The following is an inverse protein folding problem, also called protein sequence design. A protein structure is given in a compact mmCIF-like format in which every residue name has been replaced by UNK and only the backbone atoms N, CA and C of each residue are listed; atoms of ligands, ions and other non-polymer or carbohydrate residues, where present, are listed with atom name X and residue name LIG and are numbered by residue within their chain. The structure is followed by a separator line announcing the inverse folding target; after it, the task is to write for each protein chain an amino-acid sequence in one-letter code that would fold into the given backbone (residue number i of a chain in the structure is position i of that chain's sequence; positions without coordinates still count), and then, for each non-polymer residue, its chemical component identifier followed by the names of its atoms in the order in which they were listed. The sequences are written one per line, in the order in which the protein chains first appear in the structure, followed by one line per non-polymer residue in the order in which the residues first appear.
data_IF_479365691435
#
_entry.id   IF_479365691435
#
_cell.length_a   1.000
_cell.length_b   1.000
_cell.length_c   1.000
_cell.angle_alpha   90.00
_cell.angle_beta   90.00
_cell.angle_gamma   90.00
#
_symmetry.space_group_name_H-M   'P 1'
#
loop_
_entity.id
_entity.type
_entity.pdbx_description
1 polymer ?
#
# COMPACT_ATOMS: atom_id res chain seq x y z
N UNK A 1 -4.03 -0.15 3.97
CA UNK A 1 -5.28 0.88 4.39
C UNK A 1 -5.58 1.70 2.76
N UNK A 2 -4.36 1.63 2.46
CA UNK A 2 -4.61 2.82 1.57
C UNK A 2 -5.46 2.47 0.22
N UNK A 3 -5.75 1.27 -0.20
CA UNK A 3 -6.47 0.62 -1.23
C UNK A 3 -8.18 1.30 -0.94
N UNK A 4 -8.06 0.96 0.35
CA UNK A 4 -9.76 0.97 1.14
C UNK A 4 -10.10 2.10 0.44
N UNK A 5 -9.09 3.20 1.38
CA UNK A 5 -9.62 4.92 1.34
C UNK A 5 -9.67 5.75 -0.59
N UNK A 6 -8.77 5.18 -0.69
CA UNK A 6 -8.01 5.50 -2.45
C UNK A 6 -10.18 5.34 -3.11
N UNK A 7 -10.31 4.01 -3.06
CA UNK A 7 -11.57 3.28 -3.73
C UNK A 7 -12.51 4.28 -3.35
N UNK A 8 -13.03 4.27 -1.62
CA UNK A 8 -14.18 4.82 -1.32
C UNK A 8 -13.91 6.77 -1.87
N UNK A 9 -12.81 7.18 -2.27
CA UNK A 9 -12.45 8.47 -2.50
C UNK A 9 -12.76 8.28 -4.44
N UNK A 10 -13.19 7.57 -4.92
CA UNK A 10 -13.65 7.58 -6.69
C UNK A 10 -12.38 7.36 -7.10
N UNK A 11 -11.07 6.76 -6.65
CA UNK A 11 -10.13 7.25 -7.71
C UNK A 11 -9.45 5.34 -8.28
N UNK A 12 -9.60 5.80 -9.42
CA UNK A 12 -8.63 4.46 -10.45
C UNK A 12 -7.20 3.75 -9.53
N UNK A 13 -7.47 3.01 -8.88
CA UNK A 13 -6.63 2.56 -7.94
C UNK A 13 -5.42 1.69 -8.85
N UNK A 14 -4.22 1.54 -8.69
CA UNK A 14 -3.22 0.71 -9.54
C UNK A 14 -2.58 0.58 -8.44
N UNK A 15 -2.30 -1.08 -8.50
CA UNK A 15 -1.67 -1.63 -7.09
C UNK A 15 -0.39 -1.82 -7.68
N UNK A 16 0.93 -1.98 -7.31
CA UNK A 16 2.23 -2.45 -7.43
C UNK A 16 2.54 -3.41 -6.45
N UNK A 17 3.11 -4.58 -6.56
CA UNK A 17 3.42 -5.78 -5.72
C UNK A 17 4.51 -6.35 -5.96
N UNK A 18 5.91 -7.04 -5.21
CA UNK A 18 6.41 -7.73 -5.65
C UNK A 18 6.01 -9.01 -6.34
N UNK A 19 4.83 -9.66 -6.30
CA UNK A 19 4.98 -11.08 -6.27
C UNK A 19 3.24 -10.82 -6.34
N UNK A 20 2.21 -12.08 -6.98
CA UNK A 20 0.99 -11.78 -7.40
C UNK A 20 -0.09 -12.38 -6.05
N UNK A 21 0.41 -13.18 -5.05
CA UNK A 21 0.53 -13.58 -4.47
C UNK A 21 -0.86 -12.66 -3.59
N UNK A 22 -1.08 -11.76 -3.66
CA UNK A 22 -2.21 -10.27 -2.67
C UNK A 22 -3.14 -9.87 -4.20
N UNK A 23 -3.14 -10.54 -5.51
CA UNK A 23 -3.71 -9.78 -6.48
C UNK A 23 -5.30 -10.15 -6.28
N UNK A 24 -5.83 -11.16 -5.83
CA UNK A 24 -7.06 -11.24 -5.58
C UNK A 24 -7.95 -10.56 -4.53
N UNK A 25 -7.20 -10.34 -3.50
CA UNK A 25 -7.29 -9.94 -2.23
C UNK A 25 -7.27 -7.87 -2.02
N UNK A 26 -6.26 -7.79 -3.09
CA UNK A 26 -5.97 -6.49 -3.67
C UNK A 26 -7.32 -5.61 -4.42
N UNK A 27 -7.64 -6.62 -5.48
CA UNK A 27 -8.49 -6.33 -6.39
C UNK A 27 -10.15 -6.54 -5.62
N UNK A 28 -10.37 -7.54 -4.29
CA UNK A 28 -11.26 -6.87 -3.79
C UNK A 28 -11.18 -6.02 -2.71
N UNK A 29 -10.93 -5.56 -2.13
CA UNK A 29 -10.46 -4.48 -1.67
C UNK A 29 -10.57 -3.05 -2.35
N UNK A 30 -10.77 -3.16 -3.37
CA UNK A 30 -10.94 -1.98 -4.75
C UNK A 30 -9.95 -1.65 -5.39
N UNK A 31 -9.15 -2.45 -5.65
CA UNK A 31 -7.74 -2.23 -6.71
C UNK A 31 -8.64 -1.84 -8.00
N UNK A 32 -8.51 -1.48 -8.67
CA UNK A 32 -8.72 -1.36 -10.68
C UNK A 32 -7.63 -2.13 -11.26
N UNK A 33 -6.82 -2.07 -10.69
CA UNK A 33 -5.63 -2.68 -11.51
C UNK A 33 -4.70 -3.02 -10.55
N UNK A 34 -3.68 -4.13 -10.78
CA UNK A 34 -2.84 -4.55 -10.19
C UNK A 34 -1.37 -5.29 -11.21
N UNK A 35 -0.09 -4.65 -10.71
CA UNK A 35 0.85 -4.99 -11.77
C UNK A 35 1.57 -6.42 -10.79
N UNK A 36 2.55 -6.79 -11.05
CA UNK A 36 3.74 -7.40 -10.37
C UNK A 36 5.12 -6.63 -10.51
N UNK A 37 6.26 -6.08 -9.77
CA UNK A 37 7.22 -5.44 -10.17
C UNK A 37 8.68 -6.17 -10.78
N UNK A 38 8.45 -7.37 -10.43
CA UNK A 38 9.26 -8.17 -10.56
C UNK A 38 9.83 -8.91 -12.09
N UNK A 39 10.73 -8.01 -12.23
CA UNK A 39 11.26 -8.86 -13.80
C UNK A 39 10.43 -8.06 -15.11
N UNK A 40 9.91 -6.98 -14.71
CA UNK A 40 9.00 -6.08 -15.11
C UNK A 40 9.45 -4.81 -15.89
N UNK A 41 9.58 -4.69 -17.39
CA UNK A 41 10.27 -3.69 -18.21
C UNK A 41 9.34 -2.40 -18.55
N UNK A 42 8.01 -3.16 -18.38
CA UNK A 42 6.98 -1.32 -18.31
C UNK A 42 5.97 -1.79 -17.66
N UNK A 43 5.20 -0.65 -17.12
CA UNK A 43 3.17 -1.62 -16.73
C UNK A 43 2.61 -0.76 -17.63
N UNK A 44 2.06 -1.63 -18.24
CA UNK A 44 0.73 -0.75 -19.11
C UNK A 44 -0.62 -0.65 -18.48
N UNK A 45 -0.68 0.52 -18.22
CA UNK A 45 -1.48 1.11 -16.88
C UNK A 45 -2.98 1.89 -17.76
N UNK A 46 -2.88 2.01 -18.49
CA UNK A 46 -3.72 2.70 -19.47
C UNK A 46 -3.90 4.04 -19.31
N UNK A 47 -3.52 4.43 -18.27
CA UNK A 47 -3.89 6.05 -18.11
C UNK A 47 -2.69 6.33 -17.01
N UNK A 48 -1.53 7.55 -17.40
CA UNK A 48 -0.19 7.80 -16.48
C UNK A 48 -0.80 8.06 -14.89
N UNK A 49 -0.72 7.83 -13.71
CA UNK A 49 -0.52 8.10 -12.42
C UNK A 49 -0.17 9.28 -11.98
N UNK A 50 -1.45 10.37 -11.62
CA UNK A 50 -1.15 11.08 -10.85
C UNK A 50 -0.58 11.55 -9.80
N UNK A 51 -0.55 10.53 -8.74
CA UNK A 51 -0.29 10.41 -7.65
C UNK A 51 0.24 9.03 -6.80
N UNK A 52 1.46 8.61 -6.42
CA UNK A 52 2.28 7.69 -6.30
C UNK A 52 2.23 7.33 -5.19
N UNK A 53 1.73 6.70 -3.69
CA UNK A 53 2.03 6.72 -2.25
C UNK A 53 2.86 5.27 -2.53
N UNK A 54 4.21 5.68 -1.58
CA UNK A 54 5.31 4.65 -1.67
C UNK A 54 5.16 3.89 0.20
N UNK A 55 4.15 2.77 0.10
CA UNK A 55 3.92 2.13 1.28
C UNK A 55 5.07 0.72 1.73
N UNK A 56 5.84 0.35 0.57
CA UNK A 56 6.73 -0.90 1.25
C UNK A 56 7.90 -0.46 2.21
N UNK A 57 8.08 -1.57 3.12
CA UNK A 57 8.51 -1.54 4.35
C UNK A 57 10.48 -1.71 3.94
N UNK A 58 10.98 -1.39 2.45
CA UNK A 58 12.06 -1.50 1.63
C UNK A 58 11.77 -0.51 0.95
N UNK A 59 13.17 0.20 0.35
CA UNK A 59 13.31 1.16 -1.01
C UNK A 59 12.18 0.70 -2.11
N UNK A 60 11.81 1.25 -2.81
CA UNK A 60 11.55 0.45 -4.17
C UNK A 60 12.86 0.75 -4.56
N UNK A 61 12.72 0.18 -5.93
CA UNK A 61 14.07 0.03 -6.63
C UNK A 61 13.65 1.23 -8.02
N UNK A 62 14.15 1.94 -7.46
CA UNK A 62 14.69 3.85 -8.10
C UNK A 62 15.34 4.05 -8.92
N UNK A 63 16.31 2.78 -9.78
CA UNK A 63 17.71 2.64 -10.83
C UNK A 63 16.52 2.64 -11.84
N UNK A 64 17.47 3.52 -12.52
CA UNK A 64 17.01 3.34 -14.03
C UNK A 64 17.11 1.88 -14.48
N UNK A 65 16.16 1.09 -15.26
CA UNK A 65 15.90 -0.10 -15.81
C UNK A 65 15.34 0.38 -17.08
N UNK A 66 14.68 1.14 -17.43
CA UNK A 66 13.88 1.15 -18.89
C UNK A 66 14.65 2.29 -19.73
N UNK A 67 14.95 1.08 -20.82
CA UNK A 67 15.93 1.68 -22.21
C UNK A 67 14.63 2.64 -22.86
N UNK A 68 15.52 3.32 -23.95
CA UNK A 68 16.89 3.98 -24.15
C UNK A 68 17.12 5.07 -22.76
N UNK A 69 16.04 5.94 -22.47
CA UNK A 69 16.66 6.86 -21.35
C UNK A 69 17.08 6.38 -19.80
N UNK A 70 17.05 5.17 -19.63
CA UNK A 70 17.13 4.91 -18.26
C UNK A 70 16.57 5.26 -17.59
N UNK A 71 15.28 5.52 -17.22
CA UNK A 71 14.32 6.19 -16.40
C UNK A 71 13.55 4.65 -15.05
N UNK A 72 13.43 5.36 -14.36
CA UNK A 72 12.76 4.44 -13.18
C UNK A 72 11.69 3.81 -13.70
N UNK A 73 11.31 2.45 -13.40
CA UNK A 73 10.20 1.99 -13.69
C UNK A 73 8.70 2.67 -13.35
N UNK A 74 9.05 2.89 -11.99
CA UNK A 74 7.43 4.23 -11.65
C UNK A 74 7.64 5.40 -12.11
N UNK A 75 8.82 5.93 -12.24
CA UNK A 75 8.83 7.51 -13.07
C UNK A 75 7.85 7.10 -14.40
N UNK A 76 8.04 6.35 -15.32
CA UNK A 76 7.49 6.11 -16.74
C UNK A 76 6.31 5.67 -16.17
N UNK A 77 5.50 5.67 -15.31
CA UNK A 77 4.51 5.00 -15.13
C UNK A 77 3.59 6.51 -14.77
N UNK A 78 4.18 7.38 -14.15
CA UNK A 78 3.90 8.72 -13.53
C UNK A 78 3.61 9.86 -14.74
N UNK A 79 2.56 10.60 -14.65
CA UNK A 79 2.79 12.09 -15.49
C UNK A 79 3.22 12.68 -15.15
N UNK A 80 4.14 13.59 -16.42
CA UNK A 80 5.23 14.95 -15.92
C UNK A 80 3.89 16.27 -14.54
N UNK A 81 4.51 16.09 -14.08
CA UNK A 81 4.26 16.79 -12.60
C UNK A 81 3.38 16.01 -11.61
N UNK A 82 3.33 14.78 -11.52
CA UNK A 82 2.72 13.66 -10.92
C UNK A 82 3.41 13.65 -9.59
N UNK A 83 2.97 13.91 -7.92
CA UNK A 83 3.42 13.82 -6.76
C UNK A 83 3.84 12.27 -6.35
N UNK A 84 4.75 12.09 -5.84
CA UNK A 84 5.08 10.58 -5.17
C UNK A 84 5.47 10.94 -3.74
N UNK A 85 4.52 9.99 -2.90
CA UNK A 85 4.33 10.34 -1.23
C UNK A 85 5.10 9.30 -0.61
N UNK A 86 6.07 9.37 -0.26
CA UNK A 86 7.10 8.30 0.36
C UNK A 86 6.35 8.13 1.62
N UNK A 87 5.75 7.61 2.44
CA UNK A 87 4.91 6.98 3.39
C UNK A 87 6.41 7.13 4.67
N UNK A 88 6.78 7.74 5.49
CA UNK A 88 7.57 7.87 6.59
C UNK A 88 7.22 7.46 7.35
N UNK A 89 8.00 7.05 8.59
CA UNK A 89 7.42 7.42 10.16
C UNK A 89 7.81 8.75 10.03
N UNK A 90 6.49 9.32 10.41
CA UNK A 90 6.41 11.04 11.18
C UNK A 90 6.59 10.63 12.36
N UNK A 91 7.32 11.05 13.04
CA UNK A 91 7.82 11.46 15.22
C UNK A 91 6.63 12.87 15.49
N UNK A 92 6.02 13.62 14.41
CA UNK A 92 4.80 14.33 14.83
C UNK A 92 3.90 13.73 15.74
N UNK A 93 3.26 14.64 16.51
CA UNK A 93 2.12 14.19 17.20
C UNK A 93 0.90 14.40 15.96
N UNK A 94 0.11 13.24 16.23
CA UNK A 94 -1.28 13.47 15.46
C UNK A 94 -2.21 14.01 16.32
N UNK A 95 -1.86 15.22 15.15
CA UNK A 95 -2.85 16.35 15.41
C UNK A 95 -4.46 16.36 15.02
N UNK A 96 -5.52 16.45 16.17
CA UNK A 96 -6.54 16.49 15.95
C UNK A 96 -6.78 17.78 15.08
N UNK A 97 -7.53 18.40 14.08
CA UNK A 97 -8.85 17.79 13.87
C UNK A 97 -8.30 16.16 12.57
N UNK A 98 -7.52 16.18 12.20
CA UNK A 98 -6.93 15.00 11.05
C UNK A 98 -7.67 13.81 11.01
N UNK A 99 -7.05 13.14 12.48
CA UNK A 99 -7.51 11.72 12.93
C UNK A 99 -9.28 11.77 13.28
N UNK A 100 -10.15 12.66 13.59
CA UNK A 100 -11.46 12.78 13.72
C UNK A 100 -11.92 12.76 12.10
N UNK A 101 -11.74 13.54 11.24
CA UNK A 101 -12.35 13.06 10.35
C UNK A 101 -11.91 11.97 9.08
N UNK A 102 -10.88 11.62 9.50
CA UNK A 102 -10.61 10.00 8.67
C UNK A 102 -11.45 8.90 9.48
N UNK A 103 -11.64 9.33 11.17
CA UNK A 103 -12.61 7.74 11.24
C UNK A 103 -13.91 7.97 11.33
N UNK A 104 -14.31 9.54 10.86
CA UNK A 104 -15.72 9.88 10.62
C UNK A 104 -15.69 9.21 8.92
N UNK A 105 -15.03 9.54 8.02
CA UNK A 105 -15.02 8.83 6.72
C UNK A 105 -15.05 7.84 6.60
N UNK A 106 -13.99 7.03 7.87
CA UNK A 106 -13.95 5.06 7.58
C UNK A 106 -15.41 4.73 8.13
N UNK A 107 -16.02 5.22 9.48
CA UNK A 107 -17.68 4.87 9.68
C UNK A 107 -18.49 4.98 8.88
N UNK A 108 -18.50 6.50 8.00
CA UNK A 108 -19.28 6.70 6.78
C UNK A 108 -19.21 5.66 5.38
N UNK A 109 -18.10 5.12 5.53
CA UNK A 109 -17.75 4.15 4.32
C UNK A 109 -17.60 3.11 4.77
N UNK A 110 -17.66 2.16 5.25
CA UNK A 110 -17.27 1.37 5.88
C UNK A 110 -15.80 0.72 5.75
N UNK A 111 -15.05 1.43 6.06
CA UNK A 111 -13.74 0.97 5.52
C UNK A 111 -13.15 0.29 6.86
N UNK A 112 -13.00 -1.13 6.61
CA UNK A 112 -12.22 -1.98 7.68
C UNK A 112 -11.08 -2.27 7.49
N UNK A 113 -10.17 -2.47 8.36
CA UNK A 113 -8.88 -3.36 7.90
C UNK A 113 -8.88 -4.68 7.89
N UNK A 114 -8.39 -4.96 7.08
CA UNK A 114 -8.14 -6.69 7.01
C UNK A 114 -6.93 -7.09 8.03
N UNK A 115 -7.88 -7.90 9.23
CA UNK A 115 -6.76 -8.56 10.42
C UNK A 115 -6.56 -9.27 10.42
N UNK A 116 -5.50 -9.52 11.80
CA UNK A 116 -5.74 -10.84 11.81
C UNK A 116 -5.65 -11.14 13.25
N UNK A 117 -6.06 -12.15 14.01
CA UNK A 117 -5.64 -11.87 15.73
C UNK A 117 -5.58 -12.62 16.00
N UNK A 118 -4.71 -12.35 17.04
CA UNK A 118 -3.36 -12.94 18.23
C UNK A 118 -3.91 -13.23 19.51
N UNK A 119 -3.63 -13.70 20.14
CA UNK A 119 -3.53 -13.16 21.62
C UNK A 119 -2.43 -12.58 22.42
N UNK A 120 -3.57 -11.54 22.82
CA UNK A 120 -3.01 -10.10 24.08
C UNK A 120 -2.07 -11.39 25.14
N UNK A 121 -1.32 -12.25 24.55
CA UNK A 121 -0.51 -12.71 25.44
C UNK A 121 0.96 -12.73 25.06
N UNK A 122 2.60 -13.45 25.43
CA UNK A 122 3.45 -12.98 24.92
C UNK A 122 3.39 -14.00 24.09
N UNK A 123 2.99 -15.34 23.95
CA UNK A 123 3.28 -16.01 22.67
C UNK A 123 2.83 -15.68 21.32
N UNK A 124 1.39 -14.86 21.94
CA UNK A 124 0.67 -14.09 20.34
C UNK A 124 1.92 -12.82 19.93
N UNK A 125 2.27 -11.94 20.94
CA UNK A 125 3.43 -10.74 20.69
C UNK A 125 4.46 -11.63 19.63
N UNK A 126 4.91 -13.02 20.05
CA UNK A 126 6.14 -13.43 19.58
C UNK A 126 5.91 -13.73 18.18
N UNK A 127 4.39 -14.47 18.35
CA UNK A 127 4.04 -15.32 17.19
C UNK A 127 3.70 -13.91 15.77
N UNK A 128 3.20 -12.77 16.40
CA UNK A 128 3.00 -11.76 15.13
C UNK A 128 4.67 -11.46 14.76
N UNK A 129 4.96 -11.26 15.74
CA UNK A 129 6.12 -10.56 15.18
C UNK A 129 7.33 -11.30 14.19
N UNK A 130 7.14 -12.42 14.49
CA UNK A 130 7.89 -14.00 14.00
C UNK A 130 7.49 -13.79 12.15
N UNK A 131 6.11 -13.62 12.54
CA UNK A 131 5.24 -13.48 11.44
C UNK A 131 5.21 -12.33 10.25
N UNK A 132 4.92 -11.36 10.75
CA UNK A 132 5.52 -9.98 10.46
C UNK A 132 7.00 -9.75 9.11
N UNK A 133 8.43 -10.58 10.50
CA UNK A 133 9.38 -10.46 9.61
C UNK A 133 9.60 -11.53 9.08
N UNK A 134 9.41 -12.10 8.23
CA UNK A 134 8.79 -13.25 7.39
C UNK A 134 8.17 -13.42 6.14
N UNK A 135 7.16 -12.43 6.57
CA UNK A 135 6.31 -11.53 5.01
C UNK A 135 4.93 -12.33 5.03
N UNK A 136 4.73 -13.06 6.37
CA UNK A 136 3.46 -13.89 6.65
C UNK A 136 2.02 -13.52 7.13
N UNK A 137 2.10 -12.41 7.36
CA UNK A 137 1.37 -11.63 7.87
C UNK A 137 0.72 -10.55 6.41
N UNK A 138 -1.14 -11.33 6.31
CA UNK A 138 -1.86 -10.04 5.55
C UNK A 138 -2.49 -9.14 5.94
N UNK A 139 -1.69 -7.89 6.13
CA UNK A 139 -2.00 -6.46 6.10
C UNK A 139 -1.75 -6.13 7.66
N UNK A 140 -2.31 -7.09 8.46
CA UNK A 140 -2.54 -6.23 10.13
C UNK A 140 -2.25 -7.45 11.30
N UNK A 141 -2.12 -7.47 12.49
CA UNK A 141 -2.07 -8.19 13.39
C UNK A 141 -2.70 -7.16 14.34
N UNK A 142 -3.56 -7.99 15.39
CA UNK A 142 -4.00 -6.65 16.32
C UNK A 142 -4.68 -8.42 17.42
N UNK A 143 -3.78 -7.85 18.27
CA UNK A 143 -3.84 -8.34 19.93
C UNK A 143 -5.15 -8.18 20.78
N UNK A 144 -5.62 -9.32 20.77
CA UNK A 144 -6.85 -9.21 21.74
C UNK A 144 -7.00 -10.17 23.00
N UNK A 145 -7.76 -9.10 23.85
CA UNK A 145 -7.71 -10.07 24.91
C UNK A 145 -8.66 -11.17 25.80
#
# INVERSE_FOLDING_TARGET
MAILFLAKMGANVVVFSSSGSKREEAMQLGASQFYVTKDVAEFKIGAPLTHLIVTTSFLPDWRPRVPPIHICLFLSAIKPQGTIFPLTVSHTNLVLPVVLRMLEFTAHNHIEPVIERLPMAKSGVEEGMARLSNGQVRYGVVLVA
#
